data_IF_838812861790
#
_entry.id   IF_838812861790
#
_cell.length_a   1.000
_cell.length_b   1.000
_cell.length_c   1.000
_cell.angle_alpha   90.00
_cell.angle_beta   90.00
_cell.angle_gamma   90.00
#
_symmetry.space_group_name_H-M   'P 1'
#
loop_
_entity.id
_entity.type
_entity.pdbx_description
1 polymer ?
#
# COMPACT_ATOMS: atom_id res chain seq x y z
N UNK A 1 -14.45 -12.72 -16.61
CA UNK A 1 -14.61 -11.61 -16.16
C UNK A 1 -15.64 -10.22 -16.63
N UNK A 2 -15.68 -9.30 -15.83
CA UNK A 2 -17.00 -8.64 -16.03
C UNK A 2 -15.98 -7.43 -16.68
N UNK A 3 -16.62 -6.42 -17.32
CA UNK A 3 -15.78 -5.20 -17.97
C UNK A 3 -15.48 -4.21 -16.82
N UNK A 4 -16.41 -4.04 -15.70
CA UNK A 4 -16.06 -3.83 -14.06
C UNK A 4 -14.58 -4.46 -13.46
N UNK A 5 -14.82 -5.44 -13.30
CA UNK A 5 -13.64 -6.40 -12.96
C UNK A 5 -12.12 -5.77 -13.15
N UNK A 6 -12.15 -6.18 -14.73
CA UNK A 6 -10.98 -5.85 -15.20
C UNK A 6 -10.37 -4.52 -14.87
N UNK A 7 -11.38 -3.20 -15.38
CA UNK A 7 -10.89 -1.89 -14.84
C UNK A 7 -10.80 -1.78 -13.40
N UNK A 8 -11.24 -2.31 -12.35
CA UNK A 8 -10.94 -2.34 -11.32
C UNK A 8 -9.48 -2.60 -10.80
N UNK A 9 -9.26 -3.78 -11.55
CA UNK A 9 -7.78 -4.38 -11.21
C UNK A 9 -6.74 -3.48 -11.50
N UNK A 10 -7.22 -2.72 -13.38
CA UNK A 10 -6.31 -1.75 -14.02
C UNK A 10 -6.17 -0.28 -12.92
N UNK A 11 -7.14 0.18 -12.62
CA UNK A 11 -7.22 1.36 -12.02
C UNK A 11 -6.43 0.96 -10.38
N UNK A 12 -6.56 -0.25 -9.94
CA UNK A 12 -5.53 -0.65 -8.44
C UNK A 12 -4.15 -0.82 -8.98
N UNK A 13 -3.62 -1.11 -10.33
CA UNK A 13 -1.87 -1.17 -11.31
C UNK A 13 -2.03 0.73 -11.13
N UNK A 14 -2.72 1.45 -11.66
CA UNK A 14 -2.02 2.72 -11.72
C UNK A 14 -1.99 3.31 -10.65
N UNK A 15 -3.04 3.24 -9.56
CA UNK A 15 -3.46 3.36 -8.35
C UNK A 15 -1.38 3.29 -7.52
N UNK A 16 -1.46 1.92 -7.38
CA UNK A 16 0.31 1.16 -6.74
C UNK A 16 1.30 1.74 -7.85
N UNK A 17 1.74 2.32 -9.02
CA UNK A 17 2.28 2.30 -10.10
C UNK A 17 2.92 3.76 -9.41
N UNK A 18 1.54 4.88 -9.25
CA UNK A 18 1.66 6.03 -8.77
C UNK A 18 2.58 6.16 -6.96
N UNK A 19 1.84 5.81 -6.35
CA UNK A 19 2.66 5.32 -5.23
C UNK A 19 4.04 4.60 -5.28
N UNK A 20 4.31 3.68 -6.20
CA UNK A 20 5.93 2.86 -6.25
C UNK A 20 6.60 4.27 -6.92
N UNK A 21 6.46 4.99 -7.57
CA UNK A 21 6.82 6.30 -8.48
C UNK A 21 7.50 7.54 -7.25
N UNK A 22 6.45 7.71 -5.97
CA UNK A 22 6.48 8.28 -4.63
C UNK A 22 7.84 8.78 -4.45
N UNK A 23 8.77 7.83 -4.34
CA UNK A 23 10.17 7.88 -3.50
C UNK A 23 11.35 8.38 -4.61
N UNK A 24 11.17 8.34 -5.72
CA UNK A 24 11.99 8.47 -6.74
C UNK A 24 12.35 10.13 -6.79
N UNK A 25 11.80 10.76 -6.63
CA UNK A 25 12.36 12.23 -6.41
C UNK A 25 13.10 12.30 -4.99
N UNK A 26 12.87 11.49 -3.46
CA UNK A 26 13.67 11.46 -2.63
C UNK A 26 15.32 11.35 -2.78
N UNK A 27 15.05 10.27 -3.97
CA UNK A 27 16.70 9.58 -4.23
C UNK A 27 17.76 11.98 -4.43
N UNK A 28 17.07 12.16 -5.20
CA UNK A 28 17.48 13.57 -5.49
C UNK A 28 18.33 14.50 -4.59
N UNK A 29 17.43 14.14 -3.19
CA UNK A 29 17.99 15.19 -2.04
C UNK A 29 19.07 14.08 -1.55
N UNK A 30 20.36 14.69 -1.60
CA UNK A 30 21.35 14.33 -0.38
C UNK A 30 21.99 14.43 0.78
N UNK A 31 21.39 16.03 0.88
CA UNK A 31 22.03 16.69 2.30
C UNK A 31 21.49 16.49 3.47
N UNK A 32 20.05 15.66 3.28
CA UNK A 32 19.85 15.52 4.72
C UNK A 32 19.42 13.76 4.98
N UNK A 33 19.04 14.32 6.20
CA UNK A 33 19.00 12.35 6.70
C UNK A 33 17.77 11.79 6.16
N UNK A 34 17.61 10.75 6.28
CA UNK A 34 16.84 9.70 5.65
C UNK A 34 15.29 10.44 6.55
N UNK A 35 15.33 10.41 7.65
CA UNK A 35 14.43 10.73 9.06
C UNK A 35 13.80 12.26 8.23
N UNK A 36 14.69 12.94 8.19
CA UNK A 36 13.98 14.59 8.16
C UNK A 36 13.64 14.49 6.51
N UNK A 37 14.01 14.10 5.66
CA UNK A 37 13.27 13.70 4.18
C UNK A 37 11.90 12.89 4.40
N UNK A 38 11.61 11.87 5.26
CA UNK A 38 10.66 11.33 5.28
C UNK A 38 9.86 12.06 6.25
N UNK A 39 10.25 12.81 7.59
CA UNK A 39 9.40 13.37 8.20
C UNK A 39 8.89 15.19 7.37
N UNK A 40 9.53 15.67 6.84
CA UNK A 40 8.81 16.72 5.54
C UNK A 40 8.30 16.47 4.90
N UNK A 41 8.58 15.08 3.69
CA UNK A 41 7.76 14.71 3.25
C UNK A 41 6.40 14.09 3.21
N UNK A 42 6.54 13.87 4.29
CA UNK A 42 5.23 12.93 5.15
C UNK A 42 4.66 14.63 5.70
N UNK A 43 4.87 15.52 6.24
CA UNK A 43 4.05 16.73 6.44
C UNK A 43 3.78 17.26 5.59
N UNK A 44 4.00 17.47 4.48
CA UNK A 44 3.90 17.97 2.68
C UNK A 44 2.86 16.89 2.38
N UNK A 45 2.64 15.58 2.38
CA UNK A 45 1.86 14.61 1.60
C UNK A 45 0.99 14.32 2.49
N UNK A 46 1.02 14.62 3.81
CA UNK A 46 -0.01 13.70 4.52
C UNK A 46 -0.91 15.30 5.17
N UNK A 47 -0.59 16.04 5.34
CA UNK A 47 -1.36 16.84 6.18
C UNK A 47 -1.16 18.37 4.71
N UNK A 48 -0.44 18.68 4.47
CA UNK A 48 -0.57 19.99 3.19
C UNK A 48 -1.38 19.72 1.83
N UNK A 49 -0.65 18.81 1.31
CA UNK A 49 -1.50 18.36 -0.06
C UNK A 49 -2.80 17.66 0.21
N UNK A 50 -3.29 16.67 1.22
CA UNK A 50 -4.63 16.70 1.62
C UNK A 50 -5.60 17.78 1.41
N UNK A 51 -5.28 18.75 2.33
CA UNK A 51 -5.75 19.68 2.73
C UNK A 51 -6.15 20.89 1.09
N UNK A 52 -5.11 20.95 0.94
CA UNK A 52 -4.99 21.75 -0.40
C UNK A 52 -5.54 21.36 -1.91
N UNK A 53 -5.52 20.10 -1.66
CA UNK A 53 -5.89 19.59 -2.94
C UNK A 53 -7.79 19.94 -3.01
N UNK A 54 -8.08 19.27 -1.22
CA UNK A 54 -9.48 19.05 -1.16
C UNK A 54 -10.40 20.72 -1.28
N UNK A 55 -9.33 21.74 -0.78
CA UNK A 55 -9.90 23.12 -0.67
C UNK A 55 -9.76 23.58 -2.36
N UNK A 56 -8.88 23.25 -3.16
CA UNK A 56 -9.19 23.56 -4.66
C UNK A 56 -10.21 22.92 -5.54
N UNK A 57 -10.34 21.22 -5.00
CA UNK A 57 -11.37 20.58 -6.14
C UNK A 57 -12.69 20.38 -5.34
N UNK A 58 -12.94 20.50 -3.94
CA UNK A 58 -14.72 20.83 -3.72
C UNK A 58 -14.95 22.37 -3.91
N UNK A 59 -16.10 22.23 -4.96
CA UNK A 59 -16.62 23.23 -4.97
C UNK A 59 -17.03 24.08 -4.11
N UNK A 60 -17.24 23.98 -2.80
CA UNK A 60 -17.63 24.22 -1.27
C UNK A 60 -17.09 23.28 -0.36
N UNK A 61 -15.86 23.36 0.03
CA UNK A 61 -15.35 22.69 1.18
C UNK A 61 -15.87 22.15 2.62
N UNK A 62 -16.31 23.80 3.05
CA UNK A 62 -17.01 23.56 4.23
C UNK A 62 -18.83 22.96 4.10
N UNK A 63 -18.88 23.27 3.20
CA UNK A 63 -20.47 22.34 2.53
C UNK A 63 -20.39 20.96 2.70
N UNK A 64 -18.89 20.49 1.94
CA UNK A 64 -19.09 18.95 1.78
C UNK A 64 -18.52 18.32 3.05
N UNK A 65 -17.84 18.99 4.15
CA UNK A 65 -16.88 18.22 5.24
C UNK A 65 -18.78 18.47 6.45
N UNK A 66 -19.39 19.40 6.04
CA UNK A 66 -20.33 19.66 6.73
C UNK A 66 -21.61 18.80 6.44
N UNK A 67 -21.49 17.86 5.33
CA UNK A 67 -22.71 17.13 5.40
C UNK A 67 -22.49 15.63 5.68
N UNK A 68 -21.52 15.54 6.62
CA UNK A 68 -21.00 14.14 7.55
C UNK A 68 -21.40 14.22 8.53
N UNK A 69 -21.76 13.30 9.48
CA UNK A 69 -21.68 12.68 11.00
C UNK A 69 -20.97 12.77 11.59
N UNK A 70 -20.84 12.53 12.80
CA UNK A 70 -19.52 12.27 13.49
C UNK A 70 -19.12 10.90 13.31
N UNK A 71 -20.50 10.09 13.65
CA UNK A 71 -20.28 8.55 12.66
C UNK A 71 -19.50 7.97 11.64
N UNK A 72 -19.35 9.00 10.88
CA UNK A 72 -18.58 8.85 9.70
C UNK A 72 -17.22 9.38 10.03
N UNK A 73 -17.16 10.73 10.50
CA UNK A 73 -15.52 11.33 10.26
C UNK A 73 -14.46 10.71 11.30
N UNK A 74 -15.34 10.60 12.55
CA UNK A 74 -14.68 9.59 13.69
C UNK A 74 -13.55 8.84 13.33
N UNK A 75 -14.32 7.60 12.73
CA UNK A 75 -13.65 6.79 12.11
C UNK A 75 -12.56 6.61 11.44
N UNK A 76 -13.24 7.85 10.59
CA UNK A 76 -11.56 8.12 9.70
C UNK A 76 -10.90 8.73 10.03
N UNK A 77 -10.99 10.31 10.84
CA UNK A 77 -9.65 10.26 11.54
C UNK A 77 -9.09 9.58 12.50
N UNK A 78 -9.64 8.80 12.79
CA UNK A 78 -9.09 7.68 14.00
C UNK A 78 -8.23 6.68 13.24
N UNK A 79 -8.49 6.26 12.29
CA UNK A 79 -8.16 5.35 11.62
C UNK A 79 -6.88 5.89 10.78
N UNK A 80 -7.17 7.10 10.05
CA UNK A 80 -6.08 7.90 9.52
C UNK A 80 -4.68 8.34 10.39
N UNK A 81 -4.77 8.68 11.76
CA UNK A 81 -4.08 9.04 12.84
C UNK A 81 -3.39 7.53 13.12
N UNK A 82 -3.94 6.71 12.94
CA UNK A 82 -3.67 5.05 13.62
C UNK A 82 -2.37 4.68 12.08
N UNK A 83 -2.71 5.14 11.16
CA UNK A 83 -1.59 5.24 9.56
C UNK A 83 -0.88 5.88 9.74
N UNK A 84 -1.09 7.06 10.58
CA UNK A 84 0.38 8.44 10.88
C UNK A 84 0.93 7.97 11.69
N UNK A 85 0.58 7.40 13.02
CA UNK A 85 1.54 6.45 13.64
C UNK A 85 2.73 5.32 12.88
N UNK A 86 1.95 4.31 12.22
CA UNK A 86 2.66 3.46 11.02
C UNK A 86 3.54 3.99 10.07
N UNK A 87 3.49 5.33 9.48
CA UNK A 87 4.60 6.21 9.53
C UNK A 87 5.69 6.65 9.92
N UNK A 88 5.58 7.32 11.09
CA UNK A 88 6.43 7.49 11.56
C UNK A 88 7.30 6.51 12.41
N UNK A 89 6.90 5.25 12.81
CA UNK A 89 7.30 4.11 12.54
C UNK A 89 8.50 3.56 11.68
N UNK A 90 7.72 3.94 10.45
CA UNK A 90 8.35 3.21 9.17
C UNK A 90 9.69 3.62 9.14
N UNK A 91 10.06 4.64 9.42
CA UNK A 91 11.44 5.67 9.54
C UNK A 91 12.94 4.62 10.51
N UNK A 92 12.24 4.38 11.65
CA UNK A 92 12.53 3.61 12.55
C UNK A 92 13.27 2.17 12.26
N UNK A 93 12.22 1.94 11.70
CA UNK A 93 12.13 0.45 11.32
C UNK A 93 13.72 0.17 10.13
N UNK A 94 13.61 0.95 9.26
CA UNK A 94 14.88 1.08 8.59
C UNK A 94 16.06 1.43 8.78
N UNK A 95 15.85 1.94 10.04
CA UNK A 95 17.38 2.23 10.58
C UNK A 95 18.10 1.37 11.42
N UNK A 96 16.69 0.26 12.10
CA UNK A 96 17.09 -0.95 12.77
C UNK A 96 17.50 -2.53 11.39
N UNK A 97 16.25 -2.80 10.93
CA UNK A 97 16.00 -3.70 9.88
C UNK A 97 17.20 -3.57 8.79
N UNK A 98 17.14 -2.07 7.96
CA UNK A 98 17.86 -1.96 6.57
C UNK A 98 16.48 -2.03 5.60
N UNK A 99 16.36 -1.27 4.44
CA UNK A 99 15.23 -1.16 3.50
C UNK A 99 14.94 -2.15 3.16
N UNK A 100 15.76 -3.56 2.76
CA UNK A 100 14.55 -4.46 2.10
C UNK A 100 13.49 -5.04 3.25
N UNK A 101 14.38 -5.56 4.29
CA UNK A 101 14.01 -6.63 5.47
C UNK A 101 12.36 -5.60 6.16
N UNK A 102 12.97 -4.22 6.24
CA UNK A 102 11.59 -3.37 7.19
C UNK A 102 10.65 -3.25 6.29
N UNK A 103 11.15 -2.81 5.06
CA UNK A 103 9.81 -2.74 3.81
C UNK A 103 9.20 -3.83 3.63
N UNK A 104 9.55 -4.90 3.41
CA UNK A 104 9.10 -6.09 3.20
C UNK A 104 8.14 -7.02 4.42
N UNK A 105 8.50 -6.75 5.82
CA UNK A 105 7.82 -7.16 7.19
C UNK A 105 7.05 -6.32 7.02
N UNK A 106 6.93 -4.75 7.12
CA UNK A 106 5.90 -3.86 6.93
C UNK A 106 5.04 -4.12 5.74
N UNK A 107 5.31 -4.03 4.73
CA UNK A 107 4.18 -4.13 3.75
C UNK A 107 3.71 -5.91 3.84
N UNK A 108 4.46 -7.04 4.25
CA UNK A 108 3.35 -8.16 4.31
C UNK A 108 2.42 -8.16 5.42
N UNK A 109 3.13 -7.67 6.82
CA UNK A 109 1.84 -7.19 7.48
C UNK A 109 0.90 -6.93 7.63
N UNK A 110 0.81 -5.20 6.66
CA UNK A 110 0.02 -4.68 6.54
C UNK A 110 -1.17 -5.11 5.06
N UNK A 111 -0.31 -5.65 4.37
CA UNK A 111 -1.29 -6.84 3.34
C UNK A 111 -2.59 -7.58 4.03
N UNK A 112 -1.70 -7.98 4.79
CA UNK A 112 -2.35 -9.44 5.93
C UNK A 112 -4.00 -8.97 6.69
N UNK A 113 -2.89 -7.33 6.84
CA UNK A 113 -4.18 -7.33 8.32
C UNK A 113 -5.20 -5.75 7.37
N UNK A 114 -4.60 -5.34 6.57
CA UNK A 114 -5.89 -4.74 5.90
C UNK A 114 -6.76 -5.21 4.89
N UNK A 115 -5.85 -6.26 4.41
CA UNK A 115 -7.34 -7.10 3.72
C UNK A 115 -8.10 -7.79 4.43
N UNK A 116 -7.63 -8.71 5.56
CA UNK A 116 -8.88 -9.63 6.36
C UNK A 116 -9.17 -9.15 7.38
N UNK A 117 -8.73 -8.00 7.87
CA UNK A 117 -9.69 -7.55 9.05
C UNK A 117 -10.74 -6.31 8.73
N UNK A 118 -10.68 -5.96 7.67
CA UNK A 118 -11.45 -5.80 7.09
C UNK A 118 -13.13 -6.12 7.20
N UNK A 119 -13.48 -7.02 6.27
CA UNK A 119 -14.69 -7.95 6.19
C UNK A 119 -14.60 -8.49 7.51
N UNK A 120 -13.79 -8.87 9.02
CA UNK A 120 -14.07 -9.00 10.55
C UNK A 120 -15.10 -8.44 10.62
N UNK A 121 -14.09 -6.78 10.58
CA UNK A 121 -14.56 -5.59 11.35
C UNK A 121 -16.07 -5.17 10.91
N UNK A 122 -16.30 -5.42 9.48
CA UNK A 122 -17.83 -5.54 9.04
C UNK A 122 -18.53 -6.27 9.04
N UNK A 123 -18.54 -7.94 9.75
CA UNK A 123 -19.55 -8.78 10.21
C UNK A 123 -19.53 -9.78 8.59
N UNK A 124 -18.43 -9.81 7.53
CA UNK A 124 -18.49 -10.43 6.86
C UNK A 124 -17.65 -11.38 6.44
N UNK A 125 -17.30 -12.15 7.29
CA UNK A 125 -15.95 -13.46 7.69
C UNK A 125 -16.44 -14.38 7.00
N UNK A 126 -18.07 -14.73 7.00
CA UNK A 126 -18.43 -15.85 6.50
C UNK A 126 -17.96 -16.35 5.24
N UNK A 127 -18.71 -14.89 4.82
CA UNK A 127 -18.33 -14.53 3.15
C UNK A 127 -16.97 -14.90 2.78
N UNK A 128 -16.12 -14.18 3.24
CA UNK A 128 -14.67 -15.23 3.09
C UNK A 128 -14.15 -16.43 3.45
N UNK A 129 -14.59 -17.11 4.12
CA UNK A 129 -14.83 -18.49 4.08
C UNK A 129 -15.33 -19.64 3.34
N UNK A 130 -16.40 -19.54 3.22
CA UNK A 130 -17.43 -19.84 2.65
C UNK A 130 -18.07 -19.98 1.17
N UNK A 131 -17.38 -18.64 0.53
CA UNK A 131 -17.58 -18.17 -1.40
C UNK A 131 -16.21 -18.58 -1.75
N UNK A 132 -16.29 -19.23 -3.27
CA UNK A 132 -15.09 -19.37 -3.51
C UNK A 132 -14.39 -18.13 -3.68
N UNK A 133 -14.44 -16.90 -4.12
CA UNK A 133 -13.97 -15.78 -3.70
C UNK A 133 -13.05 -15.12 -2.78
N UNK A 134 -14.22 -15.62 -1.57
CA UNK A 134 -13.37 -15.54 -0.07
C UNK A 134 -11.99 -16.37 -0.61
N UNK A 135 -12.35 -18.04 -0.61
CA UNK A 135 -11.30 -18.51 -0.73
C UNK A 135 -9.79 -18.41 -1.43
N UNK A 136 -10.48 -17.87 -2.88
CA UNK A 136 -9.49 -17.54 -3.79
C UNK A 136 -8.62 -16.30 -2.94
N UNK A 137 -9.04 -15.08 -2.44
CA UNK A 137 -9.11 -14.12 -1.71
C UNK A 137 -7.86 -14.33 -0.40
N UNK A 138 -8.06 -15.75 0.12
CA UNK A 138 -7.10 -16.11 0.85
C UNK A 138 -5.65 -17.10 0.59
N UNK A 139 -6.32 -17.73 -0.87
CA UNK A 139 -4.98 -18.07 -1.40
C UNK A 139 -4.41 -17.44 -2.15
N UNK A 140 -4.62 -15.86 -2.69
CA UNK A 140 -4.23 -14.97 -3.24
C UNK A 140 -3.26 -14.11 -2.02
N UNK A 141 -3.92 -13.78 -1.09
CA UNK A 141 -2.58 -13.15 -0.06
C UNK A 141 -1.70 -13.98 0.56
N UNK A 142 -1.98 -15.40 0.45
CA UNK A 142 -0.95 -16.38 0.82
C UNK A 142 0.35 -16.39 -0.20
N UNK A 143 0.10 -16.98 -1.82
CA UNK A 143 0.72 -16.39 -3.12
C UNK A 143 1.79 -14.84 -2.79
N UNK A 144 0.61 -13.66 -2.28
CA UNK A 144 1.01 -12.75 -2.20
C UNK A 144 2.43 -12.29 -1.40
N UNK A 145 1.79 -12.99 -0.41
CA UNK A 145 3.51 -13.14 0.86
C UNK A 145 4.51 -13.94 0.37
N UNK A 146 4.43 -14.78 -0.58
CA UNK A 146 5.17 -15.34 -1.31
C UNK A 146 6.11 -14.77 -2.13
N UNK A 147 5.42 -14.07 -2.44
CA UNK A 147 6.19 -12.95 -3.69
C UNK A 147 6.41 -11.73 -2.55
N UNK A 148 6.01 -11.02 -1.73
CA UNK A 148 6.58 -10.23 -0.89
C UNK A 148 7.80 -10.54 0.24
N UNK A 149 7.76 -12.28 0.66
CA UNK A 149 9.00 -12.51 0.98
C UNK A 149 10.54 -12.74 -0.19
N UNK A 150 10.03 -12.90 -1.45
CA UNK A 150 11.09 -13.62 -2.28
C UNK A 150 11.58 -11.67 -3.17
N UNK A 151 11.03 -11.04 -3.12
CA UNK A 151 11.26 -9.56 -3.65
C UNK A 151 12.27 -8.93 -2.62
N UNK A 152 11.68 -9.43 -0.62
CA UNK A 152 12.60 -8.80 0.19
C UNK A 152 13.69 -9.70 -0.12
N UNK A 153 13.83 -10.74 -0.30
CA UNK A 153 15.41 -11.61 -0.21
C UNK A 153 15.83 -11.36 -1.82
N UNK A 154 15.23 -10.63 -2.67
CA UNK A 154 15.73 -10.15 -3.41
C UNK A 154 16.67 -8.61 -3.16
N UNK A 155 16.29 -8.18 -2.74
CA UNK A 155 16.86 -6.65 -2.02
C UNK A 155 17.86 -6.87 -1.09
N UNK A 156 17.92 -7.95 0.05
CA UNK A 156 18.67 -8.52 0.84
C UNK A 156 20.06 -9.13 0.08
N UNK A 157 19.54 -9.67 -1.21
CA UNK A 157 20.95 -9.99 -1.62
C UNK A 157 21.59 -8.69 -2.29
N UNK A 158 20.87 -7.58 -2.99
CA UNK A 158 21.31 -6.63 -3.53
C UNK A 158 22.05 -5.70 -2.54
N UNK A 159 21.39 -5.28 -1.39
CA UNK A 159 22.40 -4.60 0.03
C UNK A 159 23.21 -5.28 0.07
N UNK A 160 23.43 -6.61 0.49
CA UNK A 160 24.87 -7.48 0.75
C UNK A 160 25.82 -6.93 -0.35
N UNK A 161 25.49 -7.74 -1.77
CA UNK A 161 26.45 -7.09 -2.58
C UNK A 161 26.80 -5.85 -2.70
N UNK A 162 26.07 -4.85 -2.56
CA UNK A 162 26.31 -3.21 -2.91
C UNK A 162 27.14 -2.65 -1.39
N UNK A 163 27.39 -3.91 -0.54
CA UNK A 163 27.52 -3.34 1.19
C UNK A 163 26.77 -2.19 1.99
N UNK A 164 25.73 -2.30 1.73
CA UNK A 164 24.72 -1.44 1.96
C UNK A 164 23.59 -2.39 3.33
N UNK A 165 24.58 -1.51 4.80
CA UNK A 165 23.77 -2.33 5.69
C UNK A 165 23.02 -0.82 6.95
N UNK A 166 22.36 -1.61 7.94
CA UNK A 166 21.67 -0.66 8.91
C UNK A 166 22.61 -0.28 9.43
N UNK A 167 21.75 1.51 9.59
CA UNK A 167 22.79 2.19 10.51
C UNK A 167 22.90 2.02 11.83
N UNK A 168 21.78 1.51 12.39
CA UNK A 168 22.12 0.84 13.96
C UNK A 168 21.16 -0.47 13.90
N UNK A 169 21.78 -1.75 13.37
CA UNK A 169 21.07 -3.17 13.16
C UNK A 169 20.93 -3.54 14.11
N UNK A 170 19.72 -3.66 15.01
CA UNK A 170 18.70 -4.16 16.00
C UNK A 170 17.82 -5.16 15.45
N UNK A 171 18.49 -6.34 15.47
CA UNK A 171 16.58 -7.15 15.36
C UNK A 171 15.53 -7.41 15.72
N UNK A 172 15.63 -7.32 17.09
CA UNK A 172 14.79 -7.16 18.05
C UNK A 172 13.92 -5.68 18.37
N UNK A 173 14.95 -4.72 18.09
CA UNK A 173 13.71 -3.53 18.03
C UNK A 173 13.20 -3.17 16.82
N UNK A 174 14.09 -3.56 15.99
CA UNK A 174 13.85 -3.72 14.77
C UNK A 174 12.43 -4.29 13.85
N UNK A 175 12.26 -6.01 14.03
CA UNK A 175 10.80 -6.32 14.38
C UNK A 175 10.10 -5.91 14.98
N UNK A 176 10.03 -5.89 15.98
CA UNK A 176 9.33 -5.32 16.69
C UNK A 176 8.22 -4.02 15.96
N UNK A 177 9.07 -2.73 15.39
CA UNK A 177 9.02 -1.58 14.86
C UNK A 177 8.27 -1.90 13.38
N UNK A 178 8.81 -3.16 13.00
CA UNK A 178 8.43 -3.43 11.33
C UNK A 178 6.55 -3.88 11.48
N UNK A 179 6.47 -4.76 12.69
CA UNK A 179 5.23 -4.93 13.18
C UNK A 179 3.97 -4.42 13.39
N UNK A 180 4.82 -3.36 14.19
CA UNK A 180 3.85 -2.21 14.95
C UNK A 180 3.52 -1.33 13.22
N UNK A 181 4.68 -1.02 12.72
CA UNK A 181 4.18 -0.23 11.12
C UNK A 181 3.27 -0.77 10.29
N UNK A 182 3.42 -2.11 10.06
CA UNK A 182 2.25 -2.93 9.17
C UNK A 182 1.01 -3.14 10.06
N UNK A 183 0.87 -3.33 11.01
CA UNK A 183 -0.45 -3.16 11.59
C UNK A 183 -1.16 -2.05 11.48
N UNK A 184 -0.20 -0.77 12.01
CA UNK A 184 -0.71 0.53 12.20
C UNK A 184 -0.79 1.21 10.67
N UNK A 185 -0.10 0.98 9.54
CA UNK A 185 -0.42 1.19 8.02
C UNK A 185 -1.76 0.39 7.48
N UNK A 186 -2.26 -0.32 8.36
CA UNK A 186 -3.70 -1.17 7.77
C UNK A 186 -4.54 -0.28 7.98
N UNK A 187 -4.07 0.69 9.19
CA UNK A 187 -5.15 1.78 9.21
C UNK A 187 -5.79 2.42 8.10
N UNK A 188 -4.82 2.91 7.22
CA UNK A 188 -5.96 3.25 5.44
C UNK A 188 -6.40 2.74 5.26
N UNK A 189 -6.43 0.98 5.20
CA UNK A 189 -7.56 0.45 4.57
C UNK A 189 -9.09 0.85 5.70
N UNK A 190 -8.75 0.56 6.78
CA UNK A 190 -10.02 0.78 7.59
C UNK A 190 -10.10 2.21 7.83
N UNK A 191 -9.56 3.21 7.38
CA UNK A 191 -9.91 4.88 7.15
C UNK A 191 -10.82 4.54 5.84
N UNK A 192 -10.12 3.69 4.72
CA UNK A 192 -10.64 4.05 3.33
C UNK A 192 -12.16 3.43 3.34
N UNK A 193 -12.24 1.91 4.35
CA UNK A 193 -13.37 1.40 4.15
C UNK A 193 -14.42 2.36 5.15
N UNK A 194 -13.97 3.12 5.94
CA UNK A 194 -15.03 4.06 6.54
C UNK A 194 -15.23 5.51 6.08
N UNK A 195 -14.56 5.41 4.98
CA UNK A 195 -14.66 7.06 4.36
C UNK A 195 -15.35 6.63 2.47
N UNK A 196 -16.27 5.11 2.68
CA UNK A 196 -16.87 4.82 1.41
C UNK A 196 -17.86 6.37 1.07
N UNK A 197 -18.62 6.76 2.34
CA UNK A 197 -19.81 7.71 2.05
C UNK A 197 -19.23 9.05 1.28
N UNK A 198 -18.25 9.48 1.99
CA UNK A 198 -17.43 10.73 1.30
C UNK A 198 -17.13 10.02 -0.11
N UNK A 199 -16.65 8.88 -0.55
CA UNK A 199 -15.96 8.75 -1.86
C UNK A 199 -17.15 9.04 -2.55
N UNK A 200 -18.35 8.44 -2.40
CA UNK A 200 -19.39 8.32 -3.45
C UNK A 200 -20.09 10.06 -3.84
N UNK A 201 -19.72 10.26 -2.72
CA UNK A 201 -20.14 12.26 -2.44
C UNK A 201 -19.25 12.98 -3.43
N UNK A 202 -17.52 12.59 -3.89
CA UNK A 202 -16.91 13.18 -4.60
C UNK A 202 -16.49 12.48 -5.41
N UNK A 203 -17.35 11.61 -6.00
CA UNK A 203 -16.23 10.43 -7.53
C UNK A 203 -15.73 10.82 -8.42
N UNK A 204 -16.08 12.60 -8.60
CA UNK A 204 -15.57 12.78 -9.88
C UNK A 204 -14.18 14.48 -9.66
N UNK A 205 -13.39 14.10 -8.47
CA UNK A 205 -12.59 14.90 -8.22
C UNK A 205 -11.40 14.72 -7.45
N UNK A 206 -10.37 14.71 -8.95
CA UNK A 206 -9.09 13.98 -8.40
C UNK A 206 -7.65 14.67 -8.64
N UNK A 207 -6.57 14.86 -8.08
CA UNK A 207 -5.87 15.37 -8.59
C UNK A 207 -4.08 14.94 -7.25
N UNK A 208 -2.67 15.19 -7.91
CA UNK A 208 -1.88 15.01 -7.86
C UNK A 208 -0.93 13.53 -7.68
N UNK A 209 0.32 13.30 -8.26
CA UNK A 209 0.68 12.08 -8.21
C UNK A 209 0.94 11.00 -6.68
N UNK A 210 0.97 11.64 -5.21
CA UNK A 210 0.90 10.79 -4.38
C UNK A 210 -0.25 10.60 -4.59
N UNK A 211 -1.38 11.25 -4.57
CA UNK A 211 -2.41 11.22 -4.15
C UNK A 211 -3.18 10.60 -4.99
N UNK A 212 -2.97 10.35 -6.33
CA UNK A 212 -2.94 9.54 -7.56
C UNK A 212 -3.30 8.25 -7.24
N UNK A 213 -2.38 7.42 -6.28
CA UNK A 213 -2.49 6.14 -5.40
C UNK A 213 -3.71 6.09 -4.84
N UNK A 214 -3.79 7.20 -4.32
CA UNK A 214 -5.37 6.91 -3.67
C UNK A 214 -6.81 7.26 -4.22
N UNK A 215 -6.60 8.02 -5.10
CA UNK A 215 -7.82 8.60 -5.85
C UNK A 215 -8.15 7.22 -7.08
N UNK A 216 -6.73 6.70 -7.66
CA UNK A 216 -7.07 5.35 -8.75
C UNK A 216 -7.48 4.49 -7.68
N UNK A 217 -7.44 4.22 -6.30
CA UNK A 217 -7.14 3.11 -5.34
C UNK A 217 -8.54 3.22 -5.18
N UNK A 218 -8.98 3.89 -4.89
CA UNK A 218 -10.51 4.57 -4.53
C UNK A 218 -11.72 4.59 -5.66
N UNK A 219 -11.31 4.97 -7.08
CA UNK A 219 -11.61 4.49 -8.48
C UNK A 219 -11.97 2.89 -8.84
N UNK A 220 -10.93 2.58 -8.73
CA UNK A 220 -11.05 1.10 -8.70
C UNK A 220 -11.60 0.10 -7.99
N UNK A 221 -11.64 0.70 -6.82
CA UNK A 221 -12.48 -0.02 -5.52
C UNK A 221 -14.13 0.33 -6.04
N UNK A 222 -14.30 1.88 -6.18
CA UNK A 222 -15.74 1.82 -6.90
C UNK A 222 -16.29 0.81 -7.88
N UNK A 223 -14.92 0.07 -8.20
CA UNK A 223 -15.37 -0.60 -9.56
C UNK A 223 -15.38 -2.74 -9.42
N UNK A 224 -15.04 -2.16 -7.90
CA UNK A 224 -15.20 -3.62 -7.77
C UNK A 224 -16.42 -3.90 -6.96
N UNK A 225 -17.00 -5.21 -7.34
CA UNK A 225 -18.56 -5.57 -6.61
C UNK A 225 -18.06 -5.28 -4.80
N UNK A 226 -19.32 -4.73 -4.39
CA UNK A 226 -19.23 -4.34 -2.81
C UNK A 226 -18.94 -5.78 -2.43
N UNK A 227 -19.55 -7.15 -2.47
CA UNK A 227 -18.98 -8.24 -1.37
C UNK A 227 -17.76 -8.40 -1.80
N UNK A 228 -16.79 -7.84 -2.29
CA UNK A 228 -14.98 -8.36 -2.76
C UNK A 228 -14.06 -6.66 -2.37
N UNK A 229 -14.96 -6.31 -1.79
CA UNK A 229 -14.03 -4.84 -1.40
C UNK A 229 -13.19 -4.74 -0.65
N UNK A 230 -12.84 -5.98 0.05
CA UNK A 230 -11.23 -6.44 1.05
C UNK A 230 -10.42 -6.63 -0.34
N UNK A 231 -10.94 -7.23 -1.44
CA UNK A 231 -9.56 -7.70 -2.31
C UNK A 231 -8.81 -6.77 -2.92
N UNK A 232 -9.41 -5.13 -2.61
CA UNK A 232 -8.94 -4.23 -3.22
C UNK A 232 -7.39 -4.07 -2.64
N UNK A 233 -7.33 -4.01 -0.98
CA UNK A 233 -6.31 -3.15 -0.87
C UNK A 233 -5.43 -4.82 -0.69
N UNK A 234 -5.75 -6.03 -1.07
CA UNK A 234 -4.38 -6.84 -1.53
C UNK A 234 -4.10 -6.43 -3.13
N UNK A 235 -4.98 -6.35 -3.84
CA UNK A 235 -4.42 -5.28 -5.16
C UNK A 235 -3.58 -5.06 -5.43
N UNK A 236 -3.86 -3.28 -4.68
CA UNK A 236 -3.02 -2.35 -4.18
C UNK A 236 -1.84 -2.91 -3.76
N UNK A 237 -1.31 -3.38 -2.78
CA UNK A 237 -0.67 -3.38 -1.52
C UNK A 237 0.55 -5.08 -2.66
N UNK A 238 0.08 -5.93 -3.67
CA UNK A 238 0.64 -6.59 -4.79
C UNK A 238 1.10 -5.77 -5.98
N UNK A 239 0.34 -4.80 -6.40
CA UNK A 239 0.86 -4.16 -7.50
C UNK A 239 2.12 -3.11 -6.79
N UNK A 240 1.73 -2.61 -5.60
CA UNK A 240 2.53 -1.68 -5.07
C UNK A 240 4.35 -2.02 -5.27
N UNK A 241 4.09 -3.39 -4.52
CA UNK A 241 5.68 -4.28 -4.80
C UNK A 241 6.03 -4.56 -6.21
N UNK A 242 5.20 -5.10 -7.20
CA UNK A 242 5.76 -5.13 -8.05
C UNK A 242 5.59 -3.93 -8.89
N UNK A 243 5.05 -2.25 -8.67
CA UNK A 243 5.80 -1.71 -9.47
C UNK A 243 6.83 -0.58 -8.90
N UNK A 244 7.63 -1.46 -7.75
CA UNK A 244 8.21 -0.94 -6.64
C UNK A 244 9.44 -1.24 -7.12
N UNK A 245 9.27 -2.95 -7.44
CA UNK A 245 10.51 -3.97 -8.22
C UNK A 245 10.97 -3.10 -9.52
N UNK A 246 9.84 -2.84 -10.28
CA UNK A 246 9.80 -2.41 -11.82
C UNK A 246 10.79 -0.69 -12.09
N UNK A 247 10.00 0.12 -10.89
CA UNK A 247 10.92 1.45 -10.83
C UNK A 247 12.05 1.28 -10.41
N UNK A 248 12.13 0.18 -9.55
CA UNK A 248 14.12 0.23 -9.14
C UNK A 248 14.63 -0.17 -10.52
N UNK A 249 13.94 -0.98 -10.82
CA UNK A 249 14.99 -1.60 -12.21
C UNK A 249 14.85 -0.48 -13.42
N UNK A 250 13.64 0.51 -13.53
CA UNK A 250 14.03 1.20 -14.63
C UNK A 250 15.04 2.23 -13.88
N UNK A 251 15.01 2.88 -12.96
CA UNK A 251 16.25 3.75 -12.25
C UNK A 251 17.46 3.08 -11.94
N UNK A 252 17.68 2.06 -12.35
CA UNK A 252 19.33 1.34 -12.48
C UNK A 252 19.52 1.02 -11.33
N UNK A 253 18.43 0.71 -10.40
CA UNK A 253 19.70 0.57 -8.72
C UNK A 253 20.17 -0.93 -8.77
N UNK A 254 20.02 -1.99 -9.41
CA UNK A 254 20.36 -2.86 -9.50
C UNK A 254 21.14 -3.54 -10.46
N UNK A 255 21.82 -2.55 -10.87
CA UNK A 255 23.03 -2.25 -12.17
C UNK A 255 24.27 -2.96 -11.56
N UNK A 256 24.46 -2.76 -10.13
CA UNK A 256 25.85 -3.30 -9.55
C UNK A 256 25.73 -4.47 -8.51
N UNK A 257 24.47 -4.97 -8.51
CA UNK A 257 23.84 -5.93 -7.62
C UNK A 257 23.87 -7.19 -8.51
N UNK A 258 24.29 -7.20 -9.60
CA UNK A 258 24.73 -8.47 -10.65
C UNK A 258 23.38 -9.52 -11.10
N UNK A 259 23.51 -10.49 -11.35
CA UNK A 259 22.11 -11.25 -11.81
C UNK A 259 21.47 -11.83 -10.82
N UNK A 260 22.42 -12.43 -9.89
CA UNK A 260 21.24 -13.17 -9.09
C UNK A 260 20.45 -12.10 -8.16
N UNK A 261 20.53 -11.30 -7.56
CA UNK A 261 19.01 -10.13 -7.10
C UNK A 261 18.53 -10.16 -8.01
N UNK A 262 18.46 -9.59 -9.67
CA UNK A 262 17.72 -9.10 -10.30
C UNK A 262 16.81 -10.74 -10.62
N UNK A 263 17.13 -11.81 -10.68
CA UNK A 263 16.56 -12.63 -11.28
C UNK A 263 15.46 -13.11 -10.05
N UNK A 264 16.11 -13.22 -8.67
CA UNK A 264 15.05 -13.32 -7.67
C UNK A 264 13.91 -12.50 -7.61
N UNK A 265 14.49 -11.10 -7.61
CA UNK A 265 13.58 -9.69 -7.59
C UNK A 265 12.44 -10.02 -8.58
N UNK A 266 12.77 -10.65 -10.30
CA UNK A 266 12.11 -10.78 -11.01
C UNK A 266 11.15 -12.34 -11.00
N UNK A 267 11.74 -12.80 -10.19
CA UNK A 267 10.70 -14.11 -9.95
C UNK A 267 9.74 -13.81 -8.83
N UNK A 268 9.97 -13.20 -7.75
CA UNK A 268 8.97 -12.65 -6.93
C UNK A 268 8.17 -11.17 -7.35
N UNK A 269 8.25 -10.80 -8.44
CA UNK A 269 7.09 -9.74 -9.64
C UNK A 269 6.63 -10.85 -10.05
N UNK A 270 6.86 -12.12 -11.03
CA UNK A 270 5.69 -13.25 -11.09
C UNK A 270 4.78 -13.82 -10.19
N UNK A 271 5.48 -14.14 -8.86
CA UNK A 271 4.48 -14.54 -7.89
C UNK A 271 3.68 -13.51 -7.53
N UNK A 272 4.01 -12.10 -7.74
CA UNK A 272 2.88 -10.88 -7.22
C UNK A 272 1.69 -11.20 -8.20
N UNK A 273 2.16 -11.19 -9.66
CA UNK A 273 1.14 -11.20 -10.60
C UNK A 273 0.24 -12.60 -10.34
N UNK A 274 0.75 -13.53 -10.25
CA UNK A 274 -0.52 -15.12 -10.16
C UNK A 274 -0.71 -14.54 -9.04
N UNK A 275 -0.61 -14.28 -7.72
CA UNK A 275 -1.44 -13.68 -7.03
C UNK A 275 -2.74 -12.64 -7.16
N UNK A 276 -2.32 -11.80 -7.93
CA UNK A 276 -3.19 -10.73 -8.44
C UNK A 276 -4.46 -11.41 -9.63
N UNK A 277 -3.84 -12.44 -10.17
CA UNK A 277 -5.06 -13.03 -11.28
C UNK A 277 -6.03 -14.48 -10.56
N UNK A 278 -4.95 -14.67 -9.31
CA UNK A 278 -6.05 -15.97 -8.49
C UNK A 278 -6.91 -14.97 -8.21
N UNK A 279 -6.75 -13.91 -7.32
CA UNK A 279 -7.74 -12.73 -6.55
C UNK A 279 -8.91 -12.41 -7.58
N UNK A 280 -8.07 -12.27 -8.71
CA UNK A 280 -8.86 -11.47 -10.68
C UNK A 280 -9.90 -12.34 -10.53
N UNK A 281 -9.93 -14.17 -10.75
CA UNK A 281 -10.55 -14.89 -11.33
C UNK A 281 -11.88 -15.24 -9.97
N UNK A 282 -10.86 -15.30 -8.63
CA UNK A 282 -12.24 -14.91 -7.35
C UNK A 282 -13.54 -14.35 -7.26
N UNK A 283 -13.02 -12.66 -8.12
CA UNK A 283 -13.84 -12.39 -8.40
C UNK A 283 -15.01 -12.43 -9.16
N UNK A 284 -14.80 -13.01 -10.27
CA UNK A 284 -15.23 -13.50 -11.42
C UNK A 284 -16.31 -15.10 -11.29
N UNK A 285 -16.02 -15.74 -10.45
CA UNK A 285 -16.61 -17.06 -10.10
C UNK A 285 -17.88 -16.51 -9.15
#
# INVERSE_FOLDING_TARGET
>A
MSNAITMGIFWHLIGAASAACFYAPFKQVKQWSWETMWSVGGIVSWLILPWTISALLLPDFWAYYGQFNLSTLLPVFLFGAMWGIGNINYGLTMRYLGMSMGIGIAIGITLIVGTLMTPIINGNFDVLIHTEGGRMTLLGVFVALIGVGIVTRAGQLKERKMGIKAEEFNLKKGLLLAVMCGIFSAGMSFAMNAAKPMHEAAAALGGLMWYLQFFFYAWGHARIPAQYDYMSWMLHMSFYVLCGGLVGLVLKEWKNAGRRPVAVLSLGCVVIIIAANIVGLGMAS
#
